data_IF_705390680092
#
_entry.id   IF_705390680092
#
_cell.length_a   1.000
_cell.length_b   1.000
_cell.length_c   1.000
_cell.angle_alpha   90.00
_cell.angle_beta   90.00
_cell.angle_gamma   90.00
#
_symmetry.space_group_name_H-M   'P 1'
#
loop_
_entity.id
_entity.type
_entity.pdbx_description
1 polymer ?
#
# COMPACT_ATOMS: atom_id res chain seq x y z
N UNK A 1 75.99 -28.16 36.10
CA UNK A 1 77.45 -27.42 34.56
C UNK A 1 75.84 -26.55 33.84
N UNK A 2 75.96 -25.18 34.01
CA UNK A 2 75.10 -24.33 33.36
C UNK A 2 75.74 -24.06 31.81
N UNK A 3 75.05 -24.44 30.77
CA UNK A 3 75.32 -24.27 29.61
C UNK A 3 75.31 -22.24 29.56
N UNK A 4 76.08 -21.38 29.06
CA UNK A 4 75.66 -20.49 29.37
C UNK A 4 74.57 -19.88 27.78
N UNK A 5 73.78 -19.22 28.11
CA UNK A 5 72.52 -18.82 27.50
C UNK A 5 72.91 -18.42 25.85
N UNK A 6 72.93 -19.05 25.22
CA UNK A 6 73.32 -18.70 23.79
C UNK A 6 73.18 -17.22 23.36
N UNK A 7 73.80 -16.32 22.53
CA UNK A 7 73.74 -15.00 22.62
C UNK A 7 72.90 -14.96 21.65
N UNK A 8 71.43 -13.96 21.96
CA UNK A 8 70.30 -14.29 21.28
C UNK A 8 70.83 -13.54 19.16
N UNK A 9 70.06 -14.29 18.07
CA UNK A 9 70.70 -13.83 17.06
C UNK A 9 69.98 -12.03 17.10
N UNK A 10 70.53 -11.66 15.76
CA UNK A 10 70.05 -10.61 15.11
C UNK A 10 68.72 -10.54 15.03
N UNK A 11 68.22 -11.58 14.38
CA UNK A 11 67.04 -12.15 14.08
C UNK A 11 66.02 -12.23 15.08
N UNK A 12 66.38 -12.95 15.96
CA UNK A 12 65.59 -13.13 17.17
C UNK A 12 65.02 -12.18 17.85
N UNK A 13 66.44 -11.21 18.26
CA UNK A 13 66.22 -9.48 18.70
C UNK A 13 64.92 -8.52 17.56
N UNK A 14 65.25 -8.92 16.41
CA UNK A 14 64.57 -8.13 15.92
C UNK A 14 62.48 -8.91 15.72
N UNK A 15 62.70 -10.16 15.86
CA UNK A 15 61.30 -10.58 16.18
C UNK A 15 60.94 -10.33 17.38
N UNK A 16 61.52 -10.22 17.78
CA UNK A 16 60.69 -9.93 19.60
C UNK A 16 60.26 -8.21 20.21
N UNK A 17 61.14 -7.46 19.14
CA UNK A 17 61.31 -5.87 18.76
C UNK A 17 59.56 -5.98 17.70
N UNK A 18 59.47 -6.83 16.62
CA UNK A 18 58.54 -6.49 16.07
C UNK A 18 57.18 -7.26 17.11
N UNK A 19 57.25 -8.90 17.64
CA UNK A 19 56.00 -8.86 18.73
C UNK A 19 55.82 -7.96 19.54
N UNK A 20 56.55 -6.97 20.39
CA UNK A 20 56.53 -6.02 21.30
C UNK A 20 56.14 -4.90 20.64
N UNK A 21 56.17 -3.86 19.27
CA UNK A 21 55.26 -3.37 18.79
C UNK A 21 53.90 -3.41 18.22
N UNK A 22 54.01 -5.19 17.79
CA UNK A 22 52.45 -5.18 17.74
C UNK A 22 51.81 -5.43 19.29
N UNK A 23 52.29 -5.37 20.08
CA UNK A 23 51.37 -4.94 21.37
C UNK A 23 50.43 -4.06 20.81
N UNK A 24 51.13 -2.86 20.59
CA UNK A 24 50.37 -1.79 20.60
C UNK A 24 48.97 -1.83 19.71
N UNK A 25 48.96 -3.02 19.06
CA UNK A 25 47.59 -3.06 18.26
C UNK A 25 46.63 -4.24 19.37
N UNK A 26 46.89 -4.80 20.44
CA UNK A 26 46.28 -5.53 21.36
C UNK A 26 45.68 -4.30 22.57
N UNK A 27 46.07 -3.08 22.66
CA UNK A 27 45.71 -2.08 23.11
C UNK A 27 43.78 -1.84 22.99
N UNK A 28 43.25 -1.63 24.17
CA UNK A 28 42.06 -2.02 24.38
C UNK A 28 41.10 -0.97 23.07
N UNK A 29 39.78 -1.46 23.13
CA UNK A 29 38.77 -0.53 22.10
C UNK A 29 39.01 1.27 22.28
N UNK A 30 39.38 1.54 23.24
CA UNK A 30 39.00 3.13 23.76
C UNK A 30 40.25 3.48 23.46
N UNK A 31 41.47 3.29 23.45
CA UNK A 31 42.69 4.23 23.43
C UNK A 31 42.95 4.27 21.33
N UNK A 32 43.25 5.10 20.83
CA UNK A 32 43.44 5.40 19.53
C UNK A 32 45.08 4.96 19.20
N UNK A 33 45.17 4.34 18.20
CA UNK A 33 46.84 3.77 18.22
C UNK A 33 47.08 5.71 17.80
N UNK A 34 48.72 5.77 18.19
CA UNK A 34 49.49 6.65 17.90
C UNK A 34 50.07 6.76 16.70
N UNK A 35 49.68 7.87 15.82
CA UNK A 35 51.13 8.10 14.59
C UNK A 35 52.43 7.37 14.76
N UNK A 36 53.18 7.72 15.56
CA UNK A 36 54.49 7.47 16.54
C UNK A 36 54.49 5.33 16.46
N UNK A 37 53.58 5.21 16.94
CA UNK A 37 53.47 3.46 17.17
C UNK A 37 52.89 3.08 16.24
N UNK A 38 52.37 3.44 14.86
CA UNK A 38 52.20 2.74 13.81
C UNK A 38 53.42 2.60 12.93
N UNK A 39 54.10 3.80 12.94
CA UNK A 39 55.44 4.17 12.54
C UNK A 39 56.45 2.62 13.06
N UNK A 40 56.57 2.20 14.50
CA UNK A 40 57.06 1.47 14.82
C UNK A 40 57.00 0.37 14.34
N UNK A 41 55.64 -0.34 14.27
CA UNK A 41 55.37 -1.52 14.20
C UNK A 41 55.82 -1.58 12.53
N UNK A 42 55.83 -0.91 11.99
CA UNK A 42 56.28 -0.50 10.42
C UNK A 42 57.92 -1.04 10.50
N UNK A 43 58.46 -0.10 11.03
CA UNK A 43 59.94 0.28 10.97
C UNK A 43 60.36 -0.88 11.78
N UNK A 44 59.83 -1.65 12.46
CA UNK A 44 60.30 -2.98 13.28
C UNK A 44 59.94 -3.86 12.14
N UNK A 45 59.25 -4.26 11.72
CA UNK A 45 58.70 -4.80 10.58
C UNK A 45 60.02 -5.03 9.46
N UNK A 46 60.52 -3.88 8.89
CA UNK A 46 61.64 -3.37 7.93
C UNK A 46 62.73 -4.27 9.02
N UNK A 47 63.23 -3.92 9.70
CA UNK A 47 64.64 -3.98 10.73
C UNK A 47 64.33 -5.88 10.39
N UNK A 48 63.12 -6.38 11.27
CA UNK A 48 62.76 -7.48 10.25
C UNK A 48 63.37 -8.44 9.47
N UNK A 49 63.16 -7.42 8.37
CA UNK A 49 63.03 -7.99 7.12
C UNK A 49 64.16 -8.24 6.76
N UNK A 50 65.21 -6.91 7.16
CA UNK A 50 66.96 -7.16 6.72
C UNK A 50 67.45 -7.98 7.47
N UNK A 51 67.67 -8.14 8.97
CA UNK A 51 67.84 -9.64 9.37
C UNK A 51 67.90 -10.96 8.81
N UNK A 52 66.06 -11.01 8.49
CA UNK A 52 66.30 -12.07 7.64
C UNK A 52 66.53 -12.11 6.20
N UNK A 53 66.86 -11.50 5.58
CA UNK A 53 67.73 -11.25 4.02
C UNK A 53 69.51 -11.81 4.50
N UNK A 54 69.79 -10.99 5.42
CA UNK A 54 71.52 -11.52 6.01
C UNK A 54 71.67 -12.64 6.93
N UNK A 55 70.65 -13.31 7.79
CA UNK A 55 71.15 -13.96 8.05
C UNK A 55 70.86 -15.89 7.22
N UNK A 56 72.02 -16.56 6.87
CA UNK A 56 72.04 -17.52 6.01
C UNK A 56 71.22 -18.92 6.54
N UNK A 57 70.76 -18.70 8.07
CA UNK A 57 70.09 -19.95 8.16
C UNK A 57 68.93 -19.39 9.47
N UNK A 58 67.68 -19.60 9.04
CA UNK A 58 66.46 -18.84 9.67
C UNK A 58 65.97 -20.29 10.21
N UNK A 59 66.23 -20.73 11.77
CA UNK A 59 65.13 -22.21 12.18
C UNK A 59 63.63 -22.48 11.91
N UNK A 60 63.14 -23.21 11.85
CA UNK A 60 61.62 -23.67 11.61
C UNK A 60 61.22 -22.91 12.58
N UNK A 61 61.23 -22.64 13.68
CA UNK A 61 59.91 -22.14 15.37
C UNK A 61 60.28 -21.12 14.76
N UNK A 62 61.54 -20.19 14.07
CA UNK A 62 61.21 -18.90 14.41
C UNK A 62 60.64 -18.23 13.17
N UNK A 63 60.62 -19.00 12.18
CA UNK A 63 59.63 -18.85 10.65
C UNK A 63 58.25 -18.74 11.05
N UNK A 64 58.07 -19.88 12.07
CA UNK A 64 56.46 -19.78 12.30
C UNK A 64 56.01 -18.80 13.05
N UNK A 65 56.91 -18.40 14.36
CA UNK A 65 56.42 -17.21 15.05
C UNK A 65 56.82 -16.14 13.99
N UNK A 66 57.63 -15.86 12.98
CA UNK A 66 57.26 -14.69 11.93
C UNK A 66 56.07 -14.59 11.30
N UNK A 67 55.78 -15.71 10.92
CA UNK A 67 54.50 -15.75 9.74
C UNK A 67 53.18 -15.46 10.58
N UNK A 68 53.10 -16.29 12.58
CA UNK A 68 51.74 -16.09 13.47
C UNK A 68 51.68 -14.71 13.17
N UNK A 69 53.03 -13.68 13.92
CA UNK A 69 52.92 -12.37 13.73
C UNK A 69 52.77 -11.11 12.79
N UNK A 70 53.11 -12.00 11.45
CA UNK A 70 52.32 -11.44 9.99
C UNK A 70 51.62 -11.81 9.74
N UNK A 71 50.87 -12.70 10.58
CA UNK A 71 48.88 -13.08 10.34
C UNK A 71 48.60 -11.73 11.65
N UNK A 72 48.93 -12.09 12.51
CA UNK A 72 48.10 -10.69 13.57
C UNK A 72 48.78 -9.32 12.76
N UNK A 73 49.11 -8.75 12.48
CA UNK A 73 49.58 -7.67 11.86
C UNK A 73 48.99 -7.44 10.07
N UNK A 74 48.44 -8.47 10.03
CA UNK A 74 47.12 -8.43 8.82
C UNK A 74 45.94 -8.66 8.96
N UNK A 75 45.48 -8.97 10.35
CA UNK A 75 43.71 -8.82 11.05
C UNK A 75 43.67 -7.72 11.16
N UNK A 76 44.56 -7.06 11.95
CA UNK A 76 44.77 -5.30 12.36
C UNK A 76 44.94 -4.36 11.94
N UNK A 77 45.46 -4.28 10.52
CA UNK A 77 46.23 -3.58 9.71
C UNK A 77 45.48 -2.10 9.54
N UNK A 78 43.77 -2.18 9.39
CA UNK A 78 42.87 -1.66 9.46
C UNK A 78 43.53 0.15 10.58
N UNK A 79 43.69 -0.04 11.73
CA UNK A 79 44.02 0.55 12.90
C UNK A 79 45.49 0.76 12.47
N UNK A 80 46.32 0.91 11.72
CA UNK A 80 47.58 1.09 10.77
C UNK A 80 46.86 2.04 10.21
N UNK A 81 46.36 1.66 9.19
CA UNK A 81 45.99 2.63 7.77
C UNK A 81 44.80 4.20 8.14
N UNK A 82 44.34 3.85 9.72
CA UNK A 82 43.74 4.66 10.05
C UNK A 82 44.45 6.23 10.49
N UNK A 83 45.69 5.88 10.79
CA UNK A 83 47.01 6.85 11.21
C UNK A 83 47.68 7.26 10.56
N UNK A 84 48.15 6.68 9.44
CA UNK A 84 49.05 6.67 8.33
C UNK A 84 48.69 6.47 7.44
N UNK A 85 48.83 7.41 6.19
CA UNK A 85 48.76 7.42 4.84
C UNK A 85 50.27 6.49 4.54
N UNK A 86 49.44 5.38 4.08
CA UNK A 86 51.54 4.64 3.78
C UNK A 86 51.86 5.07 1.92
N UNK A 87 50.41 5.55 1.11
CA UNK A 87 50.77 6.30 -0.18
C UNK A 87 51.79 7.16 0.02
N UNK A 88 51.57 8.24 1.39
CA UNK A 88 52.79 9.75 0.78
C UNK A 88 53.65 8.62 1.30
N UNK A 89 53.86 8.11 2.51
CA UNK A 89 55.35 7.58 2.75
C UNK A 89 55.93 6.54 1.64
N UNK A 90 55.65 6.08 0.78
CA UNK A 90 56.21 5.31 -0.98
C UNK A 90 56.58 6.45 -1.37
N UNK A 91 55.91 7.78 -1.33
CA UNK A 91 56.93 8.90 -2.15
C UNK A 91 57.74 9.29 -1.72
N UNK A 92 58.07 9.08 -0.60
CA UNK A 92 58.97 9.83 0.57
C UNK A 92 60.38 8.80 0.59
N UNK A 93 59.64 7.03 0.94
CA UNK A 93 61.41 6.54 1.44
C UNK A 93 61.23 5.70 0.63
N UNK A 94 62.35 4.96 0.16
CA UNK A 94 62.83 4.46 -1.06
C UNK A 94 62.30 2.59 -0.13
N UNK A 95 61.03 1.94 -0.42
CA UNK A 95 60.45 0.94 0.02
C UNK A 95 60.76 -0.07 -1.21
N UNK A 96 60.61 -1.22 -0.84
CA UNK A 96 60.96 -2.14 -1.72
C UNK A 96 59.95 -2.63 -2.01
N UNK A 97 59.27 -3.05 -3.19
CA UNK A 97 58.44 -4.07 -3.81
C UNK A 97 57.83 -5.07 -2.58
N UNK A 98 58.65 -6.16 -2.64
CA UNK A 98 58.60 -6.95 -1.63
C UNK A 98 58.44 -6.96 -0.40
N UNK A 99 58.14 -5.71 -0.09
CA UNK A 99 57.84 -5.12 1.53
C UNK A 99 56.10 -4.91 1.70
N UNK A 100 55.43 -6.39 1.75
CA UNK A 100 53.80 -6.00 1.56
C UNK A 100 52.97 -5.17 2.64
N UNK A 101 54.08 -5.35 3.58
CA UNK A 101 53.27 -4.54 5.01
C UNK A 101 53.52 -3.12 5.09
N UNK A 102 54.18 -2.33 3.88
CA UNK A 102 54.30 -1.22 3.12
C UNK A 102 52.48 -0.78 2.52
N UNK A 103 51.79 -2.08 1.95
CA UNK A 103 50.82 -2.25 0.98
C UNK A 103 49.73 -2.74 1.71
N UNK A 104 49.17 -1.92 3.16
CA UNK A 104 48.10 -2.77 3.73
C UNK A 104 46.72 -1.70 3.33
N UNK A 105 46.82 -1.05 2.53
CA UNK A 105 45.59 -0.55 2.15
C UNK A 105 45.12 -1.28 0.97
N UNK A 106 45.29 -2.37 -0.03
CA UNK A 106 45.58 -3.61 -0.46
C UNK A 106 44.37 -4.81 -0.87
N UNK A 107 44.62 -5.05 0.62
CA UNK A 107 43.68 -6.00 1.49
C UNK A 107 42.58 -5.55 2.33
N UNK A 108 41.29 -5.57 1.44
CA UNK A 108 40.47 -4.76 2.09
C UNK A 108 40.12 -4.57 3.45
N UNK A 109 39.49 -3.28 3.61
CA UNK A 109 39.73 -2.88 5.14
C UNK A 109 38.66 -4.09 5.78
N UNK A 110 39.06 -4.51 7.25
CA UNK A 110 38.33 -5.01 8.05
C UNK A 110 37.51 -4.55 8.82
N UNK A 111 36.92 -3.28 8.54
CA UNK A 111 36.07 -2.63 9.38
C UNK A 111 34.48 -3.33 9.35
N UNK A 112 34.18 -3.61 10.73
CA UNK A 112 33.05 -4.14 10.82
C UNK A 112 31.81 -3.96 10.17
N UNK A 113 31.48 -2.70 9.87
CA UNK A 113 30.44 -2.73 8.97
C UNK A 113 30.76 -3.26 7.41
N UNK A 114 32.13 -2.93 7.10
CA UNK A 114 32.60 -3.81 5.88
C UNK A 114 32.43 -5.38 5.33
N UNK A 115 32.28 -5.97 6.56
CA UNK A 115 31.86 -7.42 6.57
C UNK A 115 30.67 -7.50 5.69
N UNK A 116 29.61 -7.04 5.49
CA UNK A 116 28.65 -7.45 4.94
C UNK A 116 28.35 -7.10 3.28
N UNK A 117 29.39 -5.78 2.81
CA UNK A 117 29.28 -4.99 1.97
C UNK A 117 28.63 -5.55 0.71
N UNK A 118 29.62 -7.13 0.12
CA UNK A 118 29.22 -7.74 -0.97
C UNK A 118 27.49 -8.30 -1.04
N UNK A 119 27.06 -8.46 0.42
CA UNK A 119 25.50 -8.62 0.30
C UNK A 119 24.92 -7.84 0.69
N UNK A 120 25.09 -6.89 1.31
CA UNK A 120 24.15 -5.01 0.99
C UNK A 120 24.09 -4.73 -0.60
N UNK A 121 25.05 -5.09 -1.01
CA UNK A 121 24.81 -4.77 -2.81
C UNK A 121 25.18 -5.64 -3.34
N UNK A 122 24.36 -6.89 -3.58
CA UNK A 122 23.66 -7.88 -4.05
C UNK A 122 22.00 -7.77 -3.39
N UNK A 123 21.87 -7.38 -2.25
CA UNK A 123 20.35 -7.50 -1.84
C UNK A 123 19.50 -5.58 -2.50
N UNK A 124 20.50 -4.75 -2.14
CA UNK A 124 20.37 -3.30 -2.63
C UNK A 124 20.08 -3.89 -4.45
N UNK A 125 20.49 -4.38 -5.63
CA UNK A 125 20.30 -4.16 -6.68
C UNK A 125 19.22 -5.43 -6.59
N UNK A 126 18.73 -6.51 -5.73
CA UNK A 126 17.53 -7.13 -6.25
C UNK A 126 16.14 -6.46 -5.77
N UNK A 127 16.17 -5.59 -4.65
CA UNK A 127 15.01 -4.44 -3.83
C UNK A 127 14.91 -3.12 -5.04
N UNK A 128 15.74 -2.55 -5.34
CA UNK A 128 15.91 -1.67 -6.69
C UNK A 128 15.12 -2.59 -7.79
N UNK A 129 15.42 -3.68 -8.43
CA UNK A 129 14.47 -4.30 -9.05
C UNK A 129 13.68 -4.52 -8.69
N UNK A 130 12.57 -4.53 -7.38
CA UNK A 130 11.38 -5.10 -6.98
C UNK A 130 10.73 -3.30 -6.75
N UNK A 131 11.28 -2.39 -6.70
CA UNK A 131 11.24 -0.95 -6.31
C UNK A 131 10.56 -0.53 -7.56
N UNK A 132 11.39 -1.11 -8.50
CA UNK A 132 10.76 -0.70 -9.62
C UNK A 132 9.67 -1.34 -11.07
N UNK A 133 9.47 -2.76 -10.29
CA UNK A 133 8.38 -3.40 -10.52
C UNK A 133 6.91 -2.58 -9.86
N UNK A 134 7.09 -2.44 -8.70
CA UNK A 134 6.05 -1.70 -8.00
C UNK A 134 5.81 -0.75 -8.19
N UNK A 135 6.42 0.55 -8.60
CA UNK A 135 6.43 1.74 -9.37
C UNK A 135 5.53 1.37 -10.37
N UNK A 136 6.26 0.50 -11.03
CA UNK A 136 5.32 0.46 -12.30
C UNK A 136 3.78 0.40 -12.29
N UNK A 137 3.48 -0.72 -11.24
CA UNK A 137 2.62 -1.58 -10.75
C UNK A 137 1.10 -0.07 -10.48
N UNK A 138 1.96 0.57 -9.52
CA UNK A 138 1.37 1.74 -9.12
C UNK A 138 1.01 2.69 -9.86
N UNK A 139 1.89 2.87 -10.84
CA UNK A 139 1.78 4.19 -12.05
C UNK A 139 0.94 3.50 -12.93
N UNK A 140 0.88 2.79 -13.57
CA UNK A 140 -0.43 1.85 -14.31
C UNK A 140 -1.72 2.38 -13.36
N UNK A 141 -1.73 1.68 -12.35
CA UNK A 141 -3.32 1.28 -11.76
C UNK A 141 -3.69 3.17 -11.51
N UNK A 142 -2.40 3.88 -11.17
CA UNK A 142 -2.91 5.87 -10.84
C UNK A 142 -3.28 6.65 -12.04
N UNK A 143 -2.42 6.11 -12.84
CA UNK A 143 -2.10 6.74 -14.56
C UNK A 143 -2.89 6.80 -15.31
N UNK A 144 -3.24 5.29 -15.68
CA UNK A 144 -4.58 4.57 -16.56
C UNK A 144 -5.78 5.29 -16.91
N UNK A 145 -6.47 6.45 -16.09
CA UNK A 145 -7.35 6.92 -15.80
C UNK A 145 -7.96 7.91 -17.39
N UNK A 146 -7.83 7.66 -18.20
CA UNK A 146 -8.25 8.10 -19.68
C UNK A 146 -8.17 7.27 -20.58
N UNK A 147 -9.09 7.61 -21.51
CA UNK A 147 -9.17 6.24 -22.45
C UNK A 147 -8.47 6.82 -23.67
N UNK A 148 -7.77 6.01 -23.99
CA UNK A 148 -6.31 5.88 -24.75
C UNK A 148 -5.01 5.42 -24.89
N UNK A 149 -4.81 5.40 -23.80
CA UNK A 149 -3.28 5.73 -23.56
C UNK A 149 -2.83 4.00 -22.38
N UNK A 150 -3.39 2.75 -23.16
CA UNK A 150 -3.09 1.56 -22.67
C UNK A 150 -1.60 1.43 -23.90
N UNK A 151 -1.26 2.58 -24.90
CA UNK A 151 0.03 2.48 -25.51
C UNK A 151 1.07 3.17 -24.93
N UNK A 152 0.41 4.19 -24.19
CA UNK A 152 1.84 5.15 -23.66
C UNK A 152 1.99 4.60 -22.00
N UNK A 153 1.86 4.03 -21.60
CA UNK A 153 1.80 3.54 -19.89
C UNK A 153 3.40 2.47 -20.60
N UNK A 154 3.27 1.87 -21.56
CA UNK A 154 4.05 1.03 -22.35
C UNK A 154 4.98 1.79 -22.49
N UNK A 155 5.40 3.00 -23.50
CA UNK A 155 6.19 4.08 -23.69
C UNK A 155 6.95 5.26 -22.57
N UNK A 156 6.31 5.35 -21.80
CA UNK A 156 6.51 5.91 -20.65
C UNK A 156 7.35 5.06 -19.97
N UNK A 157 6.95 3.77 -19.45
CA UNK A 157 7.88 3.13 -19.15
C UNK A 157 9.04 2.36 -19.32
N UNK A 158 9.24 2.56 -20.72
CA UNK A 158 10.36 1.93 -21.72
C UNK A 158 11.04 3.66 -21.45
N UNK A 159 10.75 4.37 -21.82
CA UNK A 159 11.49 5.67 -22.14
C UNK A 159 12.22 6.06 -20.96
N UNK A 160 11.22 5.89 -19.79
CA UNK A 160 12.30 6.00 -18.04
C UNK A 160 13.49 5.03 -17.78
N UNK A 161 12.99 3.59 -18.69
CA UNK A 161 14.25 2.69 -18.85
C UNK A 161 15.23 2.93 -19.68
N UNK A 162 15.23 3.72 -20.57
CA UNK A 162 16.07 3.83 -21.39
C UNK A 162 16.73 5.30 -21.27
N UNK A 163 16.26 6.27 -20.07
CA UNK A 163 16.44 6.88 -19.43
C UNK A 163 17.54 6.46 -18.33
N UNK A 164 17.46 5.49 -17.44
CA UNK A 164 18.45 4.83 -16.75
C UNK A 164 19.81 4.02 -18.03
N UNK A 165 19.12 3.39 -18.75
CA UNK A 165 20.30 2.35 -19.54
C UNK A 165 21.20 3.73 -19.70
N UNK A 166 20.70 5.31 -19.88
CA UNK A 166 22.42 5.69 -20.08
C UNK A 166 23.29 6.50 -18.93
N UNK A 167 23.86 4.62 -18.87
CA UNK A 167 24.50 4.99 -17.68
C UNK A 167 25.31 5.94 -16.88
N UNK A 168 25.77 6.87 -18.18
CA UNK A 168 26.91 7.93 -17.35
C UNK A 168 26.89 9.14 -17.02
N UNK A 169 25.67 10.28 -16.96
CA UNK A 169 25.80 11.50 -16.71
C UNK A 169 24.89 11.77 -15.17
N UNK A 170 23.74 11.20 -15.20
CA UNK A 170 22.63 10.92 -14.22
C UNK A 170 23.34 10.62 -13.08
N UNK A 171 23.94 9.50 -12.73
CA UNK A 171 24.57 9.20 -11.92
C UNK A 171 25.73 9.40 -11.14
N UNK A 172 26.78 9.91 -11.70
CA UNK A 172 27.55 10.50 -11.25
C UNK A 172 27.22 12.02 -10.66
N UNK A 173 26.22 12.86 -10.84
CA UNK A 173 25.71 13.92 -10.21
C UNK A 173 24.87 13.41 -9.27
N UNK A 174 24.26 12.58 -9.29
CA UNK A 174 23.34 11.81 -7.74
C UNK A 174 24.36 11.53 -7.17
N UNK A 175 25.35 10.95 -7.40
CA UNK A 175 26.64 10.50 -6.17
C UNK A 175 27.08 11.35 -5.91
N UNK A 176 27.49 12.39 -6.39
CA UNK A 176 28.11 13.80 -6.14
C UNK A 176 27.39 14.49 -4.78
N UNK A 177 26.25 14.55 -5.08
CA UNK A 177 25.25 15.49 -4.13
C UNK A 177 24.89 14.34 -2.76
N UNK A 178 24.82 13.35 -3.36
CA UNK A 178 24.26 12.46 -2.13
C UNK A 178 26.36 12.51 -1.33
N UNK A 179 27.49 12.29 -1.71
CA UNK A 179 28.35 12.45 -0.68
C UNK A 179 28.63 13.61 -0.32
N UNK A 180 28.27 14.52 -0.73
CA UNK A 180 28.31 15.80 -0.08
C UNK A 180 27.06 16.47 0.85
N UNK A 181 26.09 15.57 0.67
CA UNK A 181 25.37 15.51 1.90
C UNK A 181 25.91 14.82 3.39
N UNK A 182 26.26 13.73 2.68
CA UNK A 182 26.65 12.81 3.78
C UNK A 182 27.94 13.31 4.65
N UNK A 183 28.55 13.97 3.85
CA UNK A 183 29.89 15.13 4.48
C UNK A 183 29.21 15.97 5.62
N UNK A 184 28.18 16.67 4.94
CA UNK A 184 27.87 17.70 6.34
C UNK A 184 26.84 17.58 6.99
N UNK A 185 26.22 15.92 6.94
CA UNK A 185 25.78 15.17 7.95
C UNK A 185 26.91 14.71 8.97
N UNK A 186 28.23 14.79 8.60
CA UNK A 186 29.02 14.54 9.50
C UNK A 186 29.44 12.31 9.53
N UNK A 187 28.48 12.49 8.73
CA UNK A 187 28.61 10.82 8.36
C UNK A 187 29.94 10.38 7.64
N UNK A 188 30.53 8.80 8.23
CA UNK A 188 32.15 8.55 7.92
C UNK A 188 31.83 7.85 6.45
N UNK A 189 32.34 7.93 5.74
CA UNK A 189 32.21 7.19 4.31
C UNK A 189 32.15 5.77 3.90
N UNK A 190 32.77 5.23 5.17
CA UNK A 190 32.77 3.68 5.74
C UNK A 190 31.01 3.06 5.70
N UNK A 191 30.14 3.95 5.94
CA UNK A 191 29.26 3.71 5.89
C UNK A 191 27.94 4.28 5.20
N UNK A 192 28.36 3.92 3.77
CA UNK A 192 27.60 4.69 2.69
C UNK A 192 26.93 3.66 2.22
N UNK A 193 27.44 2.60 2.07
CA UNK A 193 26.41 1.45 1.70
C UNK A 193 25.66 1.21 2.34
N UNK A 194 25.33 0.86 3.61
CA UNK A 194 24.73 1.03 4.41
C UNK A 194 23.13 1.30 4.41
N UNK A 195 23.93 2.97 4.29
CA UNK A 195 22.64 3.99 4.27
C UNK A 195 22.23 3.80 3.08
N UNK A 196 22.41 3.60 1.88
CA UNK A 196 22.14 3.46 0.48
C UNK A 196 21.12 2.00 0.52
N UNK A 197 21.60 1.20 0.96
CA UNK A 197 20.99 -0.26 1.42
C UNK A 197 19.86 0.63 2.30
N UNK A 198 19.82 1.23 3.28
CA UNK A 198 18.75 1.58 4.08
C UNK A 198 17.31 2.41 3.43
N UNK A 199 18.11 3.33 2.63
CA UNK A 199 16.96 4.34 1.69
C UNK A 199 16.08 3.67 0.76
N UNK A 200 17.03 2.45 0.27
CA UNK A 200 16.22 1.66 -0.62
C UNK A 200 15.30 0.49 0.33
N UNK A 201 15.34 0.54 1.12
CA UNK A 201 14.11 -0.63 2.11
C UNK A 201 13.46 0.70 2.59
N UNK A 202 13.59 1.91 2.68
CA UNK A 202 12.53 2.96 3.08
C UNK A 202 11.77 3.01 2.06
N UNK A 203 12.27 3.04 1.15
CA UNK A 203 11.49 3.48 -0.39
C UNK A 203 10.78 2.01 -0.54
N UNK A 204 11.28 1.43 -0.36
CA UNK A 204 10.38 -0.46 -0.91
C UNK A 204 9.07 -0.67 0.32
N UNK A 205 9.23 -0.19 1.68
CA UNK A 205 8.41 -0.33 2.62
C UNK A 205 6.78 0.71 2.17
N UNK A 206 7.57 2.10 1.31
CA UNK A 206 6.93 3.31 1.07
C UNK A 206 5.70 2.37 0.28
N UNK A 207 6.27 2.28 -0.82
CA UNK A 207 5.99 1.24 -2.52
C UNK A 207 5.04 0.46 -2.09
N UNK A 208 4.96 -0.36 -1.11
CA UNK A 208 4.77 -1.48 -0.40
C UNK A 208 3.65 -1.21 0.40
N UNK A 209 3.46 -0.53 1.00
CA UNK A 209 2.33 0.56 1.89
C UNK A 209 1.58 1.04 0.75
N UNK A 210 1.55 1.17 -0.05
CA UNK A 210 0.75 2.03 -1.07
C UNK A 210 0.08 0.61 -1.90
N UNK A 211 0.96 -0.18 -2.45
CA UNK A 211 0.28 -1.54 -2.82
C UNK A 211 -0.44 -2.43 -2.27
N UNK A 212 -0.52 -2.28 -1.27
CA UNK A 212 -1.00 -3.02 0.26
C UNK A 212 -2.38 -2.16 0.06
N UNK A 213 -2.13 -0.89 0.12
CA UNK A 213 -3.66 -0.17 0.54
C UNK A 213 -4.32 0.67 -0.59
N UNK A 214 -4.42 0.23 -1.53
CA UNK A 214 -5.21 0.55 -2.75
C UNK A 214 -6.77 0.53 -2.39
N UNK A 215 -6.90 -0.31 -1.08
CA UNK A 215 -8.70 -0.21 -1.41
C UNK A 215 -9.22 1.07 -0.38
N UNK A 216 -8.50 1.81 0.75
CA UNK A 216 -8.30 2.96 0.90
C UNK A 216 -8.12 4.22 0.12
N UNK A 217 -7.18 3.93 -1.18
CA UNK A 217 -7.40 5.28 -1.94
C UNK A 217 -8.73 5.00 -3.12
N UNK A 218 -9.30 3.44 -3.40
CA UNK A 218 -10.74 3.71 -4.10
C UNK A 218 -11.51 4.09 -3.25
N UNK A 219 -11.62 3.82 -1.62
CA UNK A 219 -12.85 4.51 -0.68
C UNK A 219 -12.39 6.13 -0.52
N UNK A 220 -11.37 6.74 -1.19
CA UNK A 220 -11.08 8.06 -1.32
C UNK A 220 -11.32 8.79 -2.23
N UNK A 221 -11.28 7.83 -3.93
CA UNK A 221 -12.03 8.47 -4.97
C UNK A 221 -13.57 8.11 -4.76
N UNK A 222 -13.80 6.94 -4.32
CA UNK A 222 -15.57 7.02 -4.48
C UNK A 222 -15.95 8.06 -3.82
N UNK A 223 -15.66 8.60 -2.31
CA UNK A 223 -15.65 9.65 -1.55
C UNK A 223 -15.78 10.94 -2.20
N UNK A 224 -14.65 11.08 -3.10
CA UNK A 224 -14.45 12.55 -4.12
C UNK A 224 -15.68 12.37 -4.96
N UNK A 225 -15.88 11.33 -5.62
CA UNK A 225 -16.79 11.02 -6.72
C UNK A 225 -18.01 11.61 -6.14
N UNK A 226 -18.64 11.04 -4.77
CA UNK A 226 -19.82 10.93 -4.33
C UNK A 226 -20.30 12.93 -3.70
N UNK A 227 -18.89 13.85 -3.59
CA UNK A 227 -19.32 15.11 -3.46
C UNK A 227 -19.63 15.52 -4.73
N UNK A 228 -18.94 14.98 -5.83
CA UNK A 228 -18.63 15.39 -7.08
C UNK A 228 -20.13 15.64 -7.74
N UNK A 229 -20.59 14.10 -7.40
CA UNK A 229 -21.95 13.92 -7.60
C UNK A 229 -23.28 14.15 -6.79
N UNK A 230 -23.01 14.74 -5.77
CA UNK A 230 -24.25 14.68 -4.40
C UNK A 230 -23.34 16.33 -3.76
N UNK A 231 -23.23 17.49 -4.39
CA UNK A 231 -22.34 18.11 -3.48
C UNK A 231 -23.09 19.09 -2.43
N UNK A 232 -22.50 19.51 -0.78
CA UNK A 232 -23.12 19.75 0.43
C UNK A 232 -24.11 21.02 -0.04
N UNK A 233 -25.30 21.00 0.36
CA UNK A 233 -26.26 21.83 0.28
C UNK A 233 -25.66 23.62 0.28
N UNK A 234 -24.36 23.37 1.58
CA UNK A 234 -23.64 24.57 2.30
C UNK A 234 -22.69 25.34 0.89
N UNK A 235 -22.09 24.11 0.13
CA UNK A 235 -21.09 24.80 -0.87
C UNK A 235 -21.97 25.44 -1.58
N UNK A 236 -22.57 25.42 -1.95
CA UNK A 236 -23.61 26.09 -3.13
C UNK A 236 -23.20 25.72 -4.77
N UNK A 237 -22.05 24.62 -4.89
CA UNK A 237 -21.79 24.33 -6.14
C UNK A 237 -23.24 23.27 -7.05
N UNK A 238 -23.00 23.23 -8.57
CA UNK A 238 -23.41 22.82 -8.95
C UNK A 238 -22.97 20.96 -9.52
N UNK A 239 -23.72 19.69 -9.00
CA UNK A 239 -23.16 18.53 -9.44
C UNK A 239 -22.11 18.70 -10.68
N UNK A 240 -21.26 18.30 -10.40
CA UNK A 240 -19.91 17.43 -11.81
C UNK A 240 -20.02 16.31 -11.75
N UNK A 241 -21.18 15.70 -12.58
CA UNK A 241 -21.38 14.29 -12.90
C UNK A 241 -20.16 13.73 -13.86
N UNK A 242 -19.09 14.16 -14.78
CA UNK A 242 -18.47 13.71 -15.58
C UNK A 242 -17.23 13.63 -14.69
N UNK A 243 -16.71 14.53 -14.01
CA UNK A 243 -15.46 13.96 -12.85
C UNK A 243 -15.90 13.29 -11.68
N UNK A 244 -17.73 12.93 -11.68
CA UNK A 244 -17.84 12.29 -10.78
C UNK A 244 -17.55 10.55 -10.82
N UNK A 245 -18.05 10.38 -12.60
CA UNK A 245 -17.79 9.25 -13.04
C UNK A 245 -16.34 9.07 -13.50
N UNK A 246 -15.49 9.55 -13.45
CA UNK A 246 -13.95 9.15 -13.46
C UNK A 246 -13.59 9.54 -12.38
N UNK A 247 -13.95 9.52 -11.04
CA UNK A 247 -13.46 9.46 -9.66
C UNK A 247 -14.15 7.55 -9.42
N UNK A 248 -15.18 7.28 -9.84
CA UNK A 248 -16.03 6.36 -9.43
C UNK A 248 -15.26 5.08 -10.45
N UNK A 249 -14.86 5.08 -11.69
CA UNK A 249 -14.01 4.47 -12.54
C UNK A 249 -12.27 4.39 -11.67
N UNK A 250 -12.18 5.46 -11.33
CA UNK A 250 -10.64 5.50 -10.65
C UNK A 250 -10.67 4.79 -9.35
N UNK A 251 -11.98 4.33 -8.00
CA UNK A 251 -12.05 3.91 -7.56
C UNK A 251 -12.54 2.14 -7.42
N UNK A 252 -12.84 1.90 -8.73
CA UNK A 252 -13.07 0.67 -9.34
C UNK A 252 -11.71 0.23 -9.69
N UNK A 253 -10.96 0.99 -10.43
CA UNK A 253 -9.67 0.30 -11.04
C UNK A 253 -8.48 0.46 -9.82
N UNK A 254 -8.53 0.81 -8.75
CA UNK A 254 -7.80 0.38 -7.74
C UNK A 254 -8.31 -0.82 -6.80
N UNK A 255 -9.43 -0.75 -6.89
CA UNK A 255 -10.38 -1.71 -5.92
C UNK A 255 -11.37 -2.46 -7.02
N UNK A 256 -11.45 -3.41 -7.80
CA UNK A 256 -12.26 -3.91 -8.44
C UNK A 256 -13.52 -4.82 -7.46
N UNK A 257 -13.29 -4.78 -6.79
CA UNK A 257 -14.31 -5.58 -5.37
C UNK A 257 -14.98 -4.37 -4.58
N UNK A 258 -14.76 -2.92 -4.69
CA UNK A 258 -15.35 -1.86 -4.52
C UNK A 258 -16.64 -1.82 -4.84
N UNK A 259 -17.74 -2.78 -4.36
CA UNK A 259 -19.09 -2.86 -4.67
C UNK A 259 -19.86 -1.38 -4.25
N UNK A 260 -19.37 -0.76 -3.38
CA UNK A 260 -20.04 0.96 -3.38
C UNK A 260 -19.77 1.71 -4.41
N UNK A 261 -18.56 1.61 -4.85
CA UNK A 261 -17.85 2.17 -6.20
C UNK A 261 -18.81 1.87 -6.72
N UNK A 262 -18.64 0.72 -7.27
CA UNK A 262 -19.69 0.02 -8.34
C UNK A 262 -21.45 0.40 -8.15
N UNK A 263 -22.22 0.50 -7.24
CA UNK A 263 -23.29 1.00 -6.36
C UNK A 263 -23.19 2.49 -6.72
N UNK A 264 -22.54 3.60 -6.78
CA UNK A 264 -22.82 4.41 -7.10
C UNK A 264 -22.32 5.39 -8.09
N UNK A 265 -21.04 4.31 -8.79
CA UNK A 265 -21.45 4.66 -10.05
C UNK A 265 -22.20 4.57 -10.96
N UNK A 266 -23.10 3.14 -10.72
CA UNK A 266 -24.80 2.69 -11.06
C UNK A 266 -25.46 3.75 -10.88
N UNK A 267 -25.60 4.53 -9.69
CA UNK A 267 -26.58 5.75 -9.53
C UNK A 267 -26.36 6.68 -10.20
N UNK A 268 -25.05 7.08 -10.41
CA UNK A 268 -24.57 8.23 -11.47
C UNK A 268 -25.31 8.30 -12.56
N UNK A 269 -24.90 6.64 -13.71
CA UNK A 269 -25.61 5.97 -14.85
C UNK A 269 -26.95 6.38 -15.16
N UNK A 270 -27.53 6.12 -13.80
CA UNK A 270 -29.17 6.19 -13.55
C UNK A 270 -29.76 7.99 -13.88
N UNK A 271 -28.95 8.95 -13.09
CA UNK A 271 -28.99 10.14 -13.21
C UNK A 271 -28.97 10.92 -14.63
N UNK A 272 -27.99 9.78 -15.36
CA UNK A 272 -27.40 10.28 -16.65
C UNK A 272 -28.47 9.78 -17.45
N UNK A 273 -29.34 8.92 -17.12
CA UNK A 273 -30.16 7.85 -18.12
C UNK A 273 -30.03 7.03 -18.54
N UNK A 274 -28.36 6.78 -18.23
CA UNK A 274 -27.95 5.38 -19.01
C UNK A 274 -27.98 4.38 -18.62
N UNK A 275 -29.45 3.64 -18.73
CA UNK A 275 -29.82 2.25 -17.99
C UNK A 275 -29.06 1.18 -18.04
N UNK A 276 -28.32 1.26 -19.23
CA UNK A 276 -27.48 0.15 -20.18
C UNK A 276 -26.45 0.00 -18.84
N UNK A 277 -25.47 0.57 -18.51
CA UNK A 277 -23.98 0.90 -18.05
C UNK A 277 -24.92 0.98 -16.34
N UNK A 278 -25.78 1.49 -15.90
CA UNK A 278 -26.50 1.74 -15.02
C UNK A 278 -26.51 0.24 -14.19
N UNK A 279 -27.56 -0.70 -14.60
CA UNK A 279 -28.38 -1.81 -14.83
C UNK A 279 -26.66 -2.98 -14.80
N UNK A 280 -25.74 -2.72 -15.44
CA UNK A 280 -24.49 -3.33 -15.05
C UNK A 280 -23.55 -3.61 -14.20
N UNK A 281 -23.61 -1.81 -13.56
CA UNK A 281 -22.70 -1.77 -12.27
C UNK A 281 -24.00 -2.04 -11.37
N UNK A 282 -24.98 -1.99 -11.15
CA UNK A 282 -25.76 -2.63 -10.21
C UNK A 282 -26.03 -4.12 -9.98
N UNK A 283 -26.05 -4.66 -10.96
CA UNK A 283 -25.70 -6.38 -11.61
C UNK A 283 -24.49 -6.71 -10.63
N UNK A 284 -22.73 -6.10 -10.59
CA UNK A 284 -21.56 -6.66 -10.36
C UNK A 284 -22.23 -6.15 -8.58
N UNK A 285 -22.40 -4.88 -7.99
CA UNK A 285 -22.73 -4.62 -6.80
C UNK A 285 -23.41 -5.84 -6.12
N UNK A 286 -24.67 -5.84 -6.56
CA UNK A 286 -25.77 -6.90 -6.22
C UNK A 286 -24.79 -8.33 -5.81
N UNK A 287 -24.33 -8.89 -7.27
CA UNK A 287 -23.60 -10.09 -7.01
C UNK A 287 -22.75 -10.28 -5.62
N UNK A 288 -21.84 -9.41 -5.39
CA UNK A 288 -21.17 -8.99 -4.23
C UNK A 288 -21.78 -9.37 -2.99
N UNK A 289 -23.63 -8.64 -3.12
CA UNK A 289 -24.11 -8.67 -1.69
C UNK A 289 -24.23 -7.12 -1.12
N UNK A 290 -24.37 -6.14 -2.19
CA UNK A 290 -24.07 -4.95 -1.97
C UNK A 290 -26.55 -4.98 -1.90
N UNK A 291 -26.95 -5.09 -0.71
CA UNK A 291 -28.34 -4.53 -0.67
C UNK A 291 -28.91 -3.60 -1.25
N UNK A 292 -28.64 -2.47 -1.38
CA UNK A 292 -29.23 -1.53 -2.39
C UNK A 292 -29.23 -1.61 -3.87
N UNK A 293 -28.11 -2.46 -4.23
CA UNK A 293 -27.62 -2.72 -5.60
C UNK A 293 -29.19 -3.59 -6.11
N UNK A 294 -29.25 -4.89 -5.01
CA UNK A 294 -30.90 -5.60 -5.36
C UNK A 294 -31.80 -4.77 -5.16
N UNK A 295 -32.13 -3.45 -4.54
CA UNK A 295 -33.39 -3.61 -4.44
C UNK A 295 -33.53 -2.05 -5.84
N UNK A 296 -32.19 -1.11 -6.37
CA UNK A 296 -32.47 -0.71 -7.33
C UNK A 296 -32.50 -1.47 -8.82
N UNK A 297 -32.17 -2.26 -8.93
CA UNK A 297 -31.74 -3.24 -9.96
C UNK A 297 -32.86 -4.32 -10.54
N UNK A 298 -33.30 -4.34 -9.20
CA UNK A 298 -35.03 -5.15 -8.90
C UNK A 298 -36.08 -4.01 -9.34
N UNK A 299 -36.30 -2.83 -9.25
CA UNK A 299 -36.71 -2.05 -9.44
C UNK A 299 -37.03 -1.53 -10.85
N UNK A 300 -35.72 -1.61 -11.50
CA UNK A 300 -35.30 -1.27 -13.15
C UNK A 300 -36.28 -2.92 -13.72
N UNK A 301 -35.73 -3.52 -13.26
CA UNK A 301 -36.61 -4.81 -13.57
C UNK A 301 -38.30 -5.36 -13.48
N UNK A 302 -38.81 -4.50 -12.58
CA UNK A 302 -40.51 -4.17 -12.41
C UNK A 302 -40.82 -3.40 -13.76
N UNK A 303 -40.40 -2.63 -14.01
CA UNK A 303 -40.19 -1.19 -14.97
C UNK A 303 -40.33 -1.90 -16.58
N UNK A 304 -39.37 -2.92 -16.35
CA UNK A 304 -39.38 -3.83 -17.60
C UNK A 304 -40.27 -4.67 -17.49
N UNK A 305 -41.31 -4.89 -16.79
CA UNK A 305 -42.02 -6.52 -16.27
C UNK A 305 -41.26 -7.12 -16.40
N UNK A 306 -40.17 -7.96 -16.17
CA UNK A 306 -39.68 -8.57 -15.64
C UNK A 306 -39.49 -8.58 -14.09
N UNK A 307 -40.94 -9.21 -14.01
CA UNK A 307 -41.23 -9.38 -12.21
C UNK A 307 -40.62 -10.60 -12.04
N UNK A 308 -40.46 -11.91 -12.55
CA UNK A 308 -40.05 -13.15 -11.73
C UNK A 308 -38.29 -12.48 -11.64
N UNK A 309 -37.51 -11.94 -12.53
CA UNK A 309 -35.85 -11.39 -12.21
C UNK A 309 -35.99 -10.75 -11.27
N UNK A 310 -36.69 -10.14 -10.95
CA UNK A 310 -37.39 -8.45 -9.81
C UNK A 310 -37.48 -9.48 -8.14
N UNK A 311 -38.17 -10.48 -8.12
CA UNK A 311 -38.56 -11.33 -7.24
C UNK A 311 -37.40 -12.10 -6.73
N UNK A 312 -36.67 -12.66 -7.54
CA UNK A 312 -35.10 -13.27 -7.79
C UNK A 312 -34.49 -12.48 -6.72
N UNK A 313 -34.16 -11.26 -7.30
CA UNK A 313 -32.91 -9.86 -6.80
C UNK A 313 -33.82 -9.98 -5.34
N UNK A 314 -35.07 -9.61 -5.07
CA UNK A 314 -35.29 -9.08 -3.60
C UNK A 314 -35.50 -10.50 -2.71
N UNK A 315 -35.81 -11.38 -3.09
CA UNK A 315 -35.43 -12.72 -2.47
C UNK A 315 -34.44 -12.66 -1.55
N UNK A 316 -33.36 -12.52 -2.62
CA UNK A 316 -31.42 -12.73 -2.41
C UNK A 316 -31.21 -11.80 -1.49
N UNK A 317 -31.97 -10.72 -1.64
CA UNK A 317 -31.64 -9.31 -0.45
C UNK A 317 -32.60 -9.40 0.79
N UNK A 318 -33.83 -10.29 0.56
CA UNK A 318 -34.42 -10.60 1.96
C UNK A 318 -33.79 -11.00 2.96
N UNK A 319 -32.81 -12.30 2.10
CA UNK A 319 -32.22 -13.49 2.77
C UNK A 319 -30.71 -12.86 3.72
N UNK A 320 -30.08 -11.93 2.87
CA UNK A 320 -28.78 -11.02 3.45
C UNK A 320 -29.42 -9.99 4.69
N UNK A 321 -30.54 -9.78 4.59
CA UNK A 321 -31.12 -8.35 5.69
C UNK A 321 -31.46 -9.68 6.78
N UNK A 322 -31.87 -10.90 6.75
CA UNK A 322 -32.29 -11.75 7.66
C UNK A 322 -31.05 -12.27 8.47
N UNK A 323 -29.82 -12.05 7.73
CA UNK A 323 -28.66 -12.73 8.05
C UNK A 323 -28.11 -11.43 9.02
N UNK A 324 -27.93 -10.02 8.67
CA UNK A 324 -27.99 -8.90 9.57
C UNK A 324 -28.70 -8.52 10.66
N UNK A 325 -30.11 -9.21 10.50
CA UNK A 325 -30.94 -9.16 11.91
C UNK A 325 -30.32 -9.99 12.92
N UNK A 326 -29.96 -10.99 12.52
CA UNK A 326 -29.38 -11.96 13.84
C UNK A 326 -28.05 -11.59 14.22
N UNK A 327 -27.86 -10.16 14.24
CA UNK A 327 -26.51 -9.46 14.24
C UNK A 327 -26.58 -8.42 14.42
N UNK A 328 -28.04 -7.81 14.86
CA UNK A 328 -28.83 -6.45 15.27
C UNK A 328 -28.70 -5.71 16.51
N UNK A 329 -28.18 -6.62 17.65
CA UNK A 329 -27.46 -6.07 18.79
C UNK A 329 -25.57 -5.76 18.67
N UNK A 330 -25.37 -6.03 18.21
CA UNK A 330 -23.87 -5.87 17.42
C UNK A 330 -24.03 -4.19 16.68
N UNK A 331 -24.71 -3.85 16.32
CA UNK A 331 -25.14 -2.81 15.38
C UNK A 331 -25.45 -1.69 16.33
N UNK A 332 -25.04 -0.46 15.77
CA UNK A 332 -24.56 1.50 16.14
C UNK A 332 -26.15 1.59 15.46
N UNK A 333 -26.67 2.62 16.35
CA UNK A 333 -28.44 3.01 16.05
C UNK A 333 -28.51 3.25 14.58
N UNK A 334 -27.06 4.28 13.95
CA UNK A 334 -27.27 4.62 12.60
C UNK A 334 -27.07 3.34 11.64
N UNK A 335 -26.58 2.29 11.92
CA UNK A 335 -26.68 1.11 11.03
C UNK A 335 -28.24 0.58 10.90
N UNK A 336 -28.33 0.38 12.47
CA UNK A 336 -30.28 -0.04 12.74
C UNK A 336 -30.98 0.65 11.70
N UNK A 337 -31.08 2.01 11.83
CA UNK A 337 -31.58 2.72 11.00
C UNK A 337 -31.82 2.35 9.41
N UNK A 338 -30.49 2.34 9.26
CA UNK A 338 -30.19 2.11 7.66
C UNK A 338 -30.78 0.90 7.01
N UNK A 339 -30.39 -0.38 8.24
CA UNK A 339 -31.12 -1.60 7.46
C UNK A 339 -32.59 -1.50 7.71
N UNK A 340 -33.19 -1.01 8.65
CA UNK A 340 -34.82 -0.84 8.85
C UNK A 340 -35.15 0.21 6.88
N UNK A 341 -34.39 1.14 6.74
CA UNK A 341 -34.60 1.87 5.44
C UNK A 341 -34.61 0.58 4.55
N UNK A 342 -33.47 -0.06 4.51
CA UNK A 342 -33.19 -1.59 3.56
C UNK A 342 -34.50 -2.37 3.54
N UNK A 343 -34.66 -2.73 4.42
CA UNK A 343 -36.09 -3.64 5.08
C UNK A 343 -36.98 -3.28 4.14
N UNK A 344 -37.60 -1.75 4.50
CA UNK A 344 -38.35 -1.10 4.00
C UNK A 344 -38.45 -1.38 1.95
N UNK A 345 -37.25 -0.72 1.73
CA UNK A 345 -37.59 -0.71 0.05
C UNK A 345 -37.48 -1.80 -0.45
N UNK A 346 -36.76 -3.36 -0.03
CA UNK A 346 -37.20 -4.75 -0.43
C UNK A 346 -38.67 -5.34 -0.16
N UNK A 347 -38.98 -5.33 0.85
CA UNK A 347 -40.63 -6.04 1.38
C UNK A 347 -41.62 -4.96 0.31
N UNK A 348 -41.18 -3.53 0.41
CA UNK A 348 -42.49 -2.81 -0.39
C UNK A 348 -42.43 -3.21 -1.71
N UNK A 349 -40.90 -3.45 -2.60
CA UNK A 349 -40.82 -3.79 -3.74
C UNK A 349 -40.96 -5.25 -4.28
N UNK A 350 -41.06 -5.97 -3.27
CA UNK A 350 -41.00 -7.33 -3.54
C UNK A 350 -42.48 -7.86 -3.60
N UNK A 351 -43.86 -7.28 -2.22
CA UNK A 351 -44.80 -7.15 -2.73
C UNK A 351 -45.19 -6.24 -3.42
N UNK A 352 -44.96 -5.56 -4.17
CA UNK A 352 -44.67 -4.70 -5.66
C UNK A 352 -45.20 -5.75 -6.50
N UNK A 353 -43.91 -6.30 -6.58
CA UNK A 353 -43.33 -7.91 -7.48
C UNK A 353 -44.43 -8.92 -7.47
N UNK A 354 -45.11 -9.34 -6.21
CA UNK A 354 -45.96 -10.15 -6.26
C UNK A 354 -47.33 -9.60 -6.88
N UNK A 355 -47.74 -8.19 -6.01
CA UNK A 355 -48.84 -8.07 -7.02
C UNK A 355 -48.68 -8.10 -8.42
N UNK A 356 -47.72 -7.01 -9.02
CA UNK A 356 -47.98 -7.66 -10.58
C UNK A 356 -47.84 -8.91 -11.40
N UNK A 357 -47.70 -9.83 -10.33
CA UNK A 357 -47.62 -10.76 -10.74
C UNK A 357 -48.81 -11.82 -10.71
N UNK A 358 -50.29 -10.75 -10.08
CA UNK A 358 -51.28 -11.52 -9.62
C UNK A 358 -51.47 -12.68 -8.57
N UNK A 359 -49.97 -12.39 -7.94
CA UNK A 359 -49.90 -13.26 -5.91
C UNK A 359 -50.24 -12.56 -5.41
N UNK A 360 -51.33 -12.19 -4.87
CA UNK A 360 -51.94 -11.27 -3.54
C UNK A 360 -51.60 -11.89 -2.45
N UNK A 361 -51.81 -12.96 -1.98
CA UNK A 361 -51.55 -13.72 -1.22
C UNK A 361 -49.95 -13.94 -0.72
N UNK A 362 -49.16 -13.77 -1.92
CA UNK A 362 -47.64 -13.53 -1.07
C UNK A 362 -47.48 -12.11 -1.21
N UNK A 363 -47.62 -10.91 -1.88
CA UNK A 363 -47.55 -9.50 -1.98
C UNK A 363 -48.11 -8.86 -0.50
N UNK A 364 -49.40 -9.38 -0.07
CA UNK A 364 -49.65 -8.74 1.29
C UNK A 364 -48.61 -8.90 2.76
N UNK A 365 -48.04 -9.77 2.77
CA UNK A 365 -47.14 -9.92 4.40
C UNK A 365 -45.83 -9.45 3.72
N UNK A 366 -45.28 -8.86 2.50
CA UNK A 366 -44.28 -7.92 2.89
C UNK A 366 -44.83 -6.71 2.50
N UNK A 367 -46.30 -6.42 1.82
CA UNK A 367 -46.28 -5.14 2.02
C UNK A 367 -46.54 -4.35 3.30
N UNK A 368 -47.34 -5.87 4.32
CA UNK A 368 -47.27 -5.14 5.58
C UNK A 368 -46.53 -5.03 6.71
N UNK A 369 -45.34 -5.68 6.44
CA UNK A 369 -43.70 -5.43 7.17
C UNK A 369 -43.33 -4.02 6.61
N UNK A 370 -43.78 -3.88 5.11
CA UNK A 370 -43.03 -2.55 5.08
C UNK A 370 -43.78 -1.26 5.29
N UNK A 371 -45.06 -1.18 5.64
CA UNK A 371 -46.18 -0.56 6.14
C UNK A 371 -45.74 -0.34 7.69
N UNK A 372 -45.33 -1.42 8.24
CA UNK A 372 -44.78 -1.16 9.96
C UNK A 372 -44.11 -0.60 9.96
N UNK A 373 -42.52 -0.55 8.99
CA UNK A 373 -41.77 0.51 9.29
C UNK A 373 -42.10 1.84 8.80
N UNK A 374 -42.41 1.82 7.83
CA UNK A 374 -43.24 3.52 7.71
C UNK A 374 -44.02 3.96 8.77
N UNK A 375 -44.87 3.17 9.22
CA UNK A 375 -45.57 4.15 10.58
C UNK A 375 -44.84 4.34 11.29
N UNK A 376 -43.35 4.17 11.95
CA UNK A 376 -42.52 4.20 12.54
C UNK A 376 -41.54 5.27 12.87
N UNK A 377 -42.00 6.53 13.43
CA UNK A 377 -41.35 7.91 12.81
C UNK A 377 -39.91 7.76 13.04
N UNK A 378 -39.39 6.97 13.67
CA UNK A 378 -37.93 6.62 13.51
C UNK A 378 -37.12 6.81 12.63
N UNK A 379 -37.97 5.79 11.72
CA UNK A 379 -37.52 5.03 11.07
C UNK A 379 -38.05 5.81 9.47
N UNK A 380 -39.43 6.41 9.24
CA UNK A 380 -40.05 7.15 8.33
C UNK A 380 -39.77 8.19 7.55
N UNK A 381 -38.90 9.58 8.40
CA UNK A 381 -37.93 10.45 7.83
C UNK A 381 -37.15 10.15 7.07
N UNK A 382 -36.67 8.89 7.12
CA UNK A 382 -35.45 8.39 6.43
C UNK A 382 -35.29 7.62 4.66
N UNK A 383 -37.43 7.27 4.65
CA UNK A 383 -37.41 6.70 3.81
C UNK A 383 -37.81 7.81 2.92
N UNK A 384 -37.08 7.62 1.53
CA UNK A 384 -37.64 8.21 0.50
C UNK A 384 -38.86 9.22 0.32
N UNK A 385 -40.15 7.77 0.42
CA UNK A 385 -41.28 7.83 0.21
C UNK A 385 -42.13 6.82 0.73
N UNK A 386 -42.23 7.05 2.22
CA UNK A 386 -43.14 5.86 3.13
C UNK A 386 -44.48 5.99 2.83
N UNK A 387 -44.90 6.68 2.12
CA UNK A 387 -46.34 6.19 1.29
C UNK A 387 -46.27 5.65 0.36
N UNK A 388 -45.33 4.81 -0.24
CA UNK A 388 -45.60 4.15 -1.51
C UNK A 388 -46.11 2.63 -1.18
N UNK A 389 -45.62 1.96 0.18
CA UNK A 389 -46.33 0.67 0.27
C UNK A 389 -48.24 1.12 0.64
N UNK A 390 -48.22 1.90 1.34
CA UNK A 390 -50.05 1.96 1.14
C UNK A 390 -50.50 2.04 0.02
N UNK A 391 -49.77 2.66 -0.65
CA UNK A 391 -50.22 2.77 -2.63
C UNK A 391 -50.56 1.90 -3.23
N UNK A 392 -49.30 0.72 -2.85
CA UNK A 392 -49.90 -0.27 -3.76
C UNK A 392 -50.57 -1.39 -2.26
N UNK A 393 -50.78 -1.58 -1.49
CA UNK A 393 -51.62 -2.28 -0.91
C UNK A 393 -53.23 -1.96 -1.00
N UNK A 394 -53.20 -0.82 -0.82
CA UNK A 394 -54.54 0.22 -1.27
C UNK A 394 -55.41 -0.34 -2.41
N UNK A 395 -53.93 -0.53 -3.63
CA UNK A 395 -54.98 -1.44 -4.69
C UNK A 395 -54.89 -2.74 -4.60
N UNK A 396 -54.81 -3.50 -3.72
CA UNK A 396 -54.84 -5.07 -3.80
C UNK A 396 -56.21 -5.32 -3.10
N UNK A 397 -56.61 -4.51 -2.08
CA UNK A 397 -57.66 -4.36 -1.57
C UNK A 397 -59.25 -3.94 -1.86
N UNK A 398 -58.74 -3.43 -2.97
CA UNK A 398 -59.82 -2.49 -3.63
C UNK A 398 -61.25 -3.49 -4.05
N UNK A 399 -60.57 -4.65 -4.23
CA UNK A 399 -61.74 -5.48 -4.45
C UNK A 399 -62.10 -6.78 -2.98
N UNK A 400 -61.34 -6.48 -1.83
CA UNK A 400 -61.42 -7.22 -1.36
C UNK A 400 -62.23 -6.24 0.18
N UNK A 401 -61.68 -5.19 0.46
CA UNK A 401 -62.17 -4.32 1.59
C UNK A 401 -61.91 -2.96 0.95
N UNK A 402 -63.18 -2.73 0.68
CA UNK A 402 -63.58 -0.86 -0.23
C UNK A 402 -62.84 0.14 1.00
N UNK A 403 -63.54 -0.47 2.31
CA UNK A 403 -63.38 0.67 3.47
C UNK A 403 -61.97 1.16 3.84
N UNK A 404 -60.67 -0.40 4.15
CA UNK A 404 -59.73 -0.16 4.12
C UNK A 404 -59.14 0.51 3.14
N UNK A 405 -59.12 -0.58 1.89
CA UNK A 405 -58.57 0.54 0.47
C UNK A 405 -58.42 1.88 0.65
N UNK A 406 -59.57 2.50 1.32
CA UNK A 406 -59.99 4.03 0.83
C UNK A 406 -58.77 4.42 2.17
N UNK A 407 -58.86 4.12 3.03
CA UNK A 407 -57.83 4.31 4.54
C UNK A 407 -56.66 3.80 3.88
N UNK A 408 -56.29 3.23 3.32
CA UNK A 408 -54.56 3.20 2.59
C UNK A 408 -54.73 3.94 2.00
N UNK A 409 -55.84 4.33 0.78
CA UNK A 409 -55.61 5.48 -0.25
C UNK A 409 -55.07 6.89 0.13
N UNK A 410 -55.49 7.29 1.59
CA UNK A 410 -55.19 8.54 2.48
C UNK A 410 -53.67 8.11 3.08
N UNK A 411 -53.45 7.48 3.70
CA UNK A 411 -52.02 7.31 4.30
C UNK A 411 -50.93 7.28 3.11
N UNK A 412 -51.59 6.59 1.44
CA UNK A 412 -50.21 7.15 0.78
C UNK A 412 -50.34 8.38 0.17
N UNK A 413 -51.28 9.20 0.38
CA UNK A 413 -51.20 10.76 -0.43
C UNK A 413 -50.29 11.44 0.77
N UNK A 414 -51.00 11.31 2.17
CA UNK A 414 -50.96 12.22 3.64
C UNK A 414 -48.99 11.88 3.69
N UNK A 415 -48.26 10.97 3.89
CA UNK A 415 -47.47 10.16 3.29
C UNK A 415 -45.99 10.71 2.65
N UNK A 416 -46.88 10.51 1.30
CA UNK A 416 -45.84 11.20 0.35
C UNK A 416 -46.08 12.72 0.36
N UNK A 417 -46.66 13.76 1.15
CA UNK A 417 -46.55 14.73 1.04
C UNK A 417 -45.34 15.21 1.39
N UNK A 418 -44.88 16.20 0.41
CA UNK A 418 -43.16 16.99 0.24
C UNK A 418 -42.43 16.43 0.32
N UNK A 419 -42.37 14.85 -0.23
CA UNK A 419 -41.66 13.69 -0.84
C UNK A 419 -40.95 14.01 -2.35
N UNK A 420 -39.76 13.41 -2.55
CA UNK A 420 -39.56 13.64 -3.51
C UNK A 420 -40.54 11.94 -4.10
N UNK A 421 -40.43 12.17 -5.18
CA UNK A 421 -41.45 10.33 -5.63
C UNK A 421 -40.67 10.28 -7.22
N UNK A 422 -41.01 8.80 -7.74
CA UNK A 422 -40.69 8.64 -8.95
C UNK A 422 -42.06 8.20 -9.90
N UNK A 423 -41.63 8.56 -11.10
CA UNK A 423 -42.96 8.22 -11.83
C UNK A 423 -43.98 7.45 -11.44
N UNK A 424 -43.21 5.81 -11.03
CA UNK A 424 -44.75 5.25 -10.80
C UNK A 424 -45.51 5.45 -9.45
N UNK A 425 -44.90 6.34 -8.11
CA UNK A 425 -45.12 6.90 -7.45
C UNK A 425 -46.29 7.67 -7.80
N UNK A 426 -45.88 8.72 -8.49
CA UNK A 426 -47.00 9.68 -9.24
C UNK A 426 -48.07 9.07 -9.56
N UNK A 427 -47.97 8.09 -10.59
CA UNK A 427 -49.19 7.04 -10.97
C UNK A 427 -49.80 7.13 -9.55
N UNK A 428 -49.48 6.62 -8.66
CA UNK A 428 -50.08 5.54 -7.65
C UNK A 428 -51.17 6.78 -7.04
N UNK A 429 -50.15 7.94 -6.80
CA UNK A 429 -50.61 9.22 -6.24
C UNK A 429 -52.28 10.22 -6.80
N UNK A 430 -51.72 9.75 -8.01
CA UNK A 430 -52.96 10.17 -9.39
C UNK A 430 -54.29 8.96 -8.83
N UNK A 431 -53.86 7.79 -8.96
CA UNK A 431 -55.09 6.84 -8.81
C UNK A 431 -55.21 6.80 -7.44
N UNK A 432 -54.62 7.28 -6.47
CA UNK A 432 -55.09 7.64 -4.94
C UNK A 432 -55.91 8.85 -4.93
N UNK A 433 -56.29 10.27 -5.50
CA UNK A 433 -56.88 10.89 -5.54
C UNK A 433 -58.10 10.47 -6.28
N UNK A 434 -58.18 10.08 -7.51
CA UNK A 434 -59.48 8.98 -8.34
C UNK A 434 -60.15 8.47 -7.17
N UNK A 435 -59.62 7.78 -6.19
CA UNK A 435 -60.27 6.94 -5.60
C UNK A 435 -61.00 7.40 -4.02
N UNK A 436 -60.34 7.86 -3.80
CA UNK A 436 -60.69 9.04 -2.80
C UNK A 436 -62.18 10.31 -2.76
N UNK A 437 -62.18 10.61 -4.44
CA UNK A 437 -63.24 11.95 -5.09
C UNK A 437 -64.49 9.96 -4.64
#
# INVERSE_FOLDING_TARGET
MNSPAAVPTPFQVALERYQNALNYLDTSHNKSLKKEQALEIIAARDVLHKQMEAEAEISVDMRSKLIEQDNRLKQKSYKITQVLDLAEYRETLPISDKAWWWHLESRESLHPCNRFDWLLRIGKLVLLGVNFTLIGTIATRFLSGGSGLLEIGGVIFSTFISLLQTENALTRTRQKGFVKLMKFLGIAEHCYEEIQFSVTVIVFAFLLGIYLNFSWFSEFYKQAGSRLQSPPPASQELPNLALAEEKYLKAIELDADNLDAHYKLATLYEELQDLTNGKKHYLIAAKGGFIDAYNNLAYWYLRDNKNAEAVELLEKAKRLLAEKDEKLDQFTEDEKRNLAVQKYSIYKNLGWARFKQNRSEDAIPNLLVAIGIAENPAYQKFIRNPGAAFCIYAQLLEKEDKKLSQENWRKCLNLAQGRVINTEEEQWLYEARKKLK
#
